data_IF_124726177414
#
_entry.id   IF_124726177414
#
_cell.length_a   1.000
_cell.length_b   1.000
_cell.length_c   1.000
_cell.angle_alpha   90.00
_cell.angle_beta   90.00
_cell.angle_gamma   90.00
#
_symmetry.space_group_name_H-M   'P 1'
#
loop_
_entity.id
_entity.type
_entity.pdbx_description
1 polymer ?
#
# COMPACT_ATOMS: atom_id res chain seq x y z
N UNK A 1 9.93 1.74 -23.88
CA UNK A 1 8.65 0.70 -22.82
C UNK A 1 8.32 1.20 -21.96
N UNK A 2 6.99 1.80 -21.59
CA UNK A 2 6.74 2.60 -20.03
C UNK A 2 6.83 1.81 -19.20
N UNK A 3 7.18 1.97 -17.77
CA UNK A 3 7.27 1.12 -16.18
C UNK A 3 5.53 0.68 -16.21
N UNK A 4 4.38 1.51 -16.47
CA UNK A 4 3.27 0.74 -16.23
C UNK A 4 2.63 0.02 -16.99
N UNK A 5 3.34 -0.19 -18.47
CA UNK A 5 3.64 -1.17 -19.54
C UNK A 5 4.04 -2.42 -19.22
N UNK A 6 5.67 -2.48 -18.46
CA UNK A 6 6.25 -3.46 -17.70
C UNK A 6 5.69 -4.12 -16.82
N UNK A 7 4.87 -3.20 -15.98
CA UNK A 7 4.31 -4.06 -14.70
C UNK A 7 2.67 -4.96 -14.98
N UNK A 8 2.34 -3.80 -16.44
CA UNK A 8 1.19 -4.82 -17.06
C UNK A 8 1.73 -6.24 -17.95
N UNK A 9 2.85 -6.13 -18.30
CA UNK A 9 3.01 -7.37 -19.33
C UNK A 9 3.54 -7.93 -18.11
N UNK A 10 4.33 -7.66 -17.16
CA UNK A 10 4.75 -8.86 -16.09
C UNK A 10 3.58 -9.43 -15.27
N UNK A 11 2.01 -8.63 -15.28
CA UNK A 11 0.62 -9.01 -14.66
C UNK A 11 0.30 -10.39 -15.35
N UNK A 12 0.26 -10.02 -16.65
CA UNK A 12 -0.08 -10.25 -18.15
C UNK A 12 0.67 -11.72 -18.16
N UNK A 13 1.61 -12.24 -17.83
CA UNK A 13 2.49 -13.26 -17.94
C UNK A 13 1.92 -14.16 -16.53
N UNK A 14 1.46 -13.71 -15.70
CA UNK A 14 1.35 -14.06 -14.21
C UNK A 14 -0.55 -14.48 -13.98
N UNK A 15 -1.05 -14.40 -14.79
CA UNK A 15 -3.09 -14.42 -15.01
C UNK A 15 -2.96 -15.46 -16.19
N UNK A 16 -1.95 -16.01 -16.69
CA UNK A 16 -2.56 -17.46 -17.36
C UNK A 16 -2.13 -18.70 -16.71
N UNK A 17 -3.05 -19.45 -16.46
CA UNK A 17 -2.89 -20.47 -16.38
C UNK A 17 -3.03 -21.05 -14.79
N UNK A 18 -4.51 -21.16 -14.29
CA UNK A 18 -5.06 -22.26 -13.20
C UNK A 18 -4.95 -23.90 -13.75
N UNK A 19 -3.93 -24.49 -12.94
CA UNK A 19 -4.56 -25.85 -13.04
C UNK A 19 -5.45 -26.26 -12.02
N UNK A 20 -6.81 -27.19 -11.52
CA UNK A 20 -7.35 -27.12 -10.50
C UNK A 20 -7.08 -28.34 -9.90
N UNK A 21 -6.30 -28.00 -8.06
CA UNK A 21 -7.17 -28.55 -7.38
C UNK A 21 -6.63 -28.11 -6.01
N UNK A 22 -7.48 -28.28 -5.01
CA UNK A 22 -7.81 -28.36 -3.35
C UNK A 22 -6.61 -27.07 -2.77
N UNK A 23 -6.88 -26.48 -1.79
CA UNK A 23 -7.97 -26.12 -0.96
C UNK A 23 -8.45 -25.18 -0.70
N UNK A 24 -9.89 -24.57 -0.27
CA UNK A 24 -10.31 -23.40 -0.11
C UNK A 24 -10.03 -23.07 0.92
N UNK A 25 -9.11 -22.07 1.32
CA UNK A 25 -9.00 -21.10 2.72
C UNK A 25 -9.79 -19.83 2.06
N UNK A 26 -11.07 -19.31 2.04
CA UNK A 26 -11.51 -17.80 1.82
C UNK A 26 -10.71 -16.96 2.98
N UNK A 27 -9.64 -16.58 2.84
CA UNK A 27 -9.39 -15.53 3.43
C UNK A 27 -9.82 -13.78 2.98
N UNK A 28 -11.04 -14.21 3.93
CA UNK A 28 -11.49 -12.30 4.36
C UNK A 28 -10.13 -11.38 4.75
N UNK A 29 -9.72 -10.85 3.30
CA UNK A 29 -9.40 -9.54 3.69
C UNK A 29 -10.98 -8.33 4.27
N UNK A 30 -11.30 -8.61 4.99
CA UNK A 30 -12.44 -7.90 5.34
C UNK A 30 -13.40 -6.35 4.58
N UNK A 31 -14.40 -6.69 3.61
CA UNK A 31 -14.60 -5.92 3.60
C UNK A 31 -15.28 -5.09 4.76
N UNK A 32 -15.22 -3.95 5.45
CA UNK A 32 -15.88 -3.78 6.02
C UNK A 32 -17.23 -2.86 6.31
N UNK A 33 -18.45 -3.49 6.84
CA UNK A 33 -20.24 -2.86 6.59
C UNK A 33 -20.09 -1.43 6.96
N UNK A 34 -20.52 -0.74 6.62
CA UNK A 34 -20.60 0.63 7.46
C UNK A 34 -21.99 0.61 8.21
N UNK A 35 -21.72 0.96 9.60
CA UNK A 35 -21.93 1.04 10.28
C UNK A 35 -23.55 2.19 10.17
N UNK A 36 -24.82 1.91 10.16
CA UNK A 36 -25.78 2.55 10.65
C UNK A 36 -27.29 1.92 11.05
N UNK A 37 -27.37 2.01 12.09
CA UNK A 37 -28.92 1.61 12.50
C UNK A 37 -29.15 -0.04 13.05
N UNK A 38 -29.90 0.18 14.23
CA UNK A 38 -30.73 -0.79 14.58
C UNK A 38 -31.28 -1.93 14.63
N UNK A 39 -31.63 -3.06 14.74
CA UNK A 39 -32.68 -3.73 15.33
C UNK A 39 -32.89 -5.04 15.85
N UNK A 40 -33.49 -5.01 16.79
CA UNK A 40 -33.32 -6.49 18.23
C UNK A 40 -33.40 -7.94 17.59
N UNK A 41 -32.21 -8.78 18.46
CA UNK A 41 -33.15 -9.86 18.67
C UNK A 41 -32.87 -11.23 18.17
N UNK A 42 -31.51 -11.72 19.04
CA UNK A 42 -31.36 -13.73 19.01
C UNK A 42 -30.16 -14.07 19.60
N UNK A 43 -30.28 -14.27 20.92
CA UNK A 43 -29.16 -15.46 21.14
C UNK A 43 -29.36 -16.51 20.66
N UNK A 44 -28.01 -17.41 20.16
CA UNK A 44 -27.26 -17.95 21.01
C UNK A 44 -26.03 -18.51 20.51
N UNK A 45 -25.15 -19.22 20.95
CA UNK A 45 -23.45 -19.78 20.80
C UNK A 45 -22.58 -18.59 21.01
N UNK A 46 -22.03 -18.42 22.71
CA UNK A 46 -20.65 -18.57 22.96
C UNK A 46 -19.88 -19.64 22.23
N UNK A 47 -19.25 -19.49 21.25
CA UNK A 47 -17.80 -19.25 20.65
C UNK A 47 -17.05 -18.53 20.98
N UNK A 48 -15.88 -18.73 22.10
CA UNK A 48 -15.01 -18.29 22.95
C UNK A 48 -13.70 -17.44 21.66
N UNK A 49 -14.21 -16.40 20.85
CA UNK A 49 -13.20 -15.99 19.78
C UNK A 49 -12.26 -15.83 21.27
N UNK A 50 -11.38 -16.27 20.84
CA UNK A 50 -9.72 -15.62 21.78
C UNK A 50 -9.58 -14.72 20.94
N UNK A 51 -9.69 -13.60 21.90
CA UNK A 51 -9.21 -12.19 21.39
C UNK A 51 -7.84 -12.24 21.44
N UNK A 52 -6.98 -12.51 20.50
CA UNK A 52 -5.48 -12.12 20.43
C UNK A 52 -5.06 -11.07 20.89
N UNK A 53 -3.92 -10.66 21.18
CA UNK A 53 -3.52 -9.37 22.17
C UNK A 53 -3.21 -8.77 20.28
N UNK A 54 -3.54 -7.35 20.93
CA UNK A 54 -3.23 -6.18 20.05
C UNK A 54 -2.33 -5.92 19.42
N UNK A 55 -1.38 -6.06 18.71
CA UNK A 55 0.22 -4.98 18.50
C UNK A 55 -0.40 -4.21 17.31
N UNK A 56 -0.18 -2.58 17.26
CA UNK A 56 0.17 -1.38 15.98
C UNK A 56 1.33 -1.43 16.07
N UNK A 57 1.40 -1.79 14.34
CA UNK A 57 2.81 -1.59 13.96
C UNK A 57 3.33 -0.22 14.24
N UNK A 58 2.70 0.76 14.69
CA UNK A 58 3.29 1.93 15.18
C UNK A 58 3.93 1.97 16.25
N UNK A 59 3.74 0.61 17.21
CA UNK A 59 4.53 0.50 18.66
C UNK A 59 6.04 -0.42 18.42
N UNK A 60 5.88 -1.24 17.03
CA UNK A 60 7.17 -1.61 16.86
C UNK A 60 8.33 -0.66 16.52
N UNK A 61 9.21 -1.35 17.44
CA UNK A 61 10.39 -0.32 17.55
C UNK A 61 11.32 -0.22 15.93
N UNK A 62 12.20 0.69 15.34
CA UNK A 62 12.17 0.19 14.06
C UNK A 62 13.32 -0.55 14.04
N UNK A 63 14.28 -0.44 14.88
CA UNK A 63 15.46 -1.88 15.17
C UNK A 63 14.78 -3.53 14.44
N UNK A 64 13.75 -3.51 15.41
CA UNK A 64 13.14 -4.53 15.16
C UNK A 64 12.01 -5.10 14.24
N UNK A 65 11.90 -4.22 13.42
CA UNK A 65 11.24 -3.93 12.24
C UNK A 65 11.17 -5.17 11.73
N UNK A 66 12.67 -5.48 11.03
CA UNK A 66 13.12 -7.23 10.12
C UNK A 66 12.52 -8.05 11.06
N UNK A 67 13.64 -8.34 12.11
CA UNK A 67 13.33 -9.30 12.67
C UNK A 67 11.99 -9.93 13.17
N UNK A 68 11.24 -8.73 13.44
CA UNK A 68 9.50 -9.13 14.01
C UNK A 68 8.67 -9.03 12.64
N UNK A 69 9.07 -8.84 11.76
CA UNK A 69 7.77 -9.35 9.99
C UNK A 69 8.91 -10.37 9.03
N UNK A 70 9.97 -10.69 9.83
CA UNK A 70 10.88 -11.60 9.25
C UNK A 70 10.99 -11.10 7.47
N UNK A 71 11.39 -10.03 7.64
CA UNK A 71 12.32 -9.38 6.18
C UNK A 71 13.51 -8.79 6.48
N UNK A 72 14.65 -8.76 5.22
CA UNK A 72 16.02 -9.28 4.77
C UNK A 72 15.61 -7.85 4.20
N UNK A 73 17.31 -6.74 4.05
CA UNK A 73 17.37 -6.29 3.13
C UNK A 73 17.68 -6.90 1.98
N UNK A 74 17.75 -6.23 0.82
CA UNK A 74 18.02 -6.99 -0.27
C UNK A 74 19.40 -5.95 -1.03
N UNK A 75 20.34 -7.38 -1.16
CA UNK A 75 21.58 -7.06 -1.69
C UNK A 75 21.73 -6.38 -2.90
N UNK A 76 20.93 -6.23 -3.98
CA UNK A 76 20.97 -5.83 -5.53
C UNK A 76 19.92 -4.79 -5.50
N UNK A 77 20.31 -3.57 -4.67
CA UNK A 77 18.93 -2.57 -4.87
C UNK A 77 18.96 -1.42 -6.15
N UNK A 78 19.66 -1.97 -6.86
CA UNK A 78 19.48 -0.95 -8.26
C UNK A 78 19.25 -1.66 -9.85
N UNK A 79 18.96 -3.61 -9.48
CA UNK A 79 18.61 -3.64 -10.30
C UNK A 79 17.02 -4.03 -10.08
N UNK A 80 16.30 -3.18 -9.02
CA UNK A 80 14.96 -3.11 -9.51
C UNK A 80 14.18 -1.84 -9.68
N UNK A 81 14.88 -0.76 -9.37
CA UNK A 81 14.73 0.80 -9.20
C UNK A 81 15.04 1.50 -10.32
N UNK A 82 15.17 0.88 -12.25
CA UNK A 82 15.48 1.74 -12.98
C UNK A 82 14.67 2.18 -13.42
N UNK A 83 14.07 3.68 -12.67
CA UNK A 83 13.37 4.74 -13.22
C UNK A 83 14.03 5.48 -14.29
N UNK A 84 13.67 5.42 -15.47
CA UNK A 84 14.67 6.28 -16.59
C UNK A 84 13.42 7.68 -16.68
N UNK A 85 13.96 8.46 -17.78
CA UNK A 85 13.45 9.48 -17.75
C UNK A 85 11.92 9.19 -18.74
N UNK A 86 12.25 8.12 -19.28
CA UNK A 86 11.40 7.85 -20.45
C UNK A 86 10.02 7.55 -19.60
N UNK A 87 10.30 6.76 -18.07
CA UNK A 87 9.15 6.50 -17.59
C UNK A 87 8.69 7.66 -16.76
N UNK A 88 9.14 9.27 -16.97
CA UNK A 88 8.71 10.04 -16.12
C UNK A 88 7.32 10.69 -17.15
N UNK A 89 6.16 10.22 -16.84
CA UNK A 89 5.18 11.16 -16.89
C UNK A 89 4.35 12.65 -16.44
N UNK A 90 3.94 12.95 -17.66
CA UNK A 90 3.98 14.24 -17.64
C UNK A 90 2.71 14.29 -17.19
N UNK A 91 2.28 14.98 -15.69
CA UNK A 91 0.98 15.25 -15.42
C UNK A 91 0.09 16.16 -15.12
N UNK A 92 -1.18 16.46 -15.31
CA UNK A 92 -1.58 17.74 -15.54
C UNK A 92 -1.17 18.92 -15.55
N UNK A 93 -1.30 19.88 -16.77
CA UNK A 93 -0.60 21.10 -16.65
C UNK A 93 -1.12 22.22 -15.48
N UNK A 94 -2.26 22.06 -15.05
CA UNK A 94 -3.21 22.47 -14.24
C UNK A 94 -2.13 22.22 -12.78
N UNK A 95 -1.91 21.33 -12.18
CA UNK A 95 -1.21 21.02 -11.38
C UNK A 95 -0.45 21.65 -10.90
N UNK A 96 0.42 21.81 -11.00
CA UNK A 96 1.46 22.64 -10.74
C UNK A 96 1.21 23.46 -10.07
N UNK A 97 0.44 24.30 -10.74
CA UNK A 97 -0.83 25.87 -10.37
C UNK A 97 -1.18 25.77 -8.77
N UNK A 98 -2.17 24.65 -8.92
CA UNK A 98 -2.86 24.23 -7.88
C UNK A 98 -1.57 23.55 -6.36
N UNK A 99 -0.83 23.19 -6.94
CA UNK A 99 0.31 22.83 -6.03
C UNK A 99 0.97 23.53 -5.28
N UNK A 100 1.77 24.65 -5.63
CA UNK A 100 1.82 26.19 -5.37
C UNK A 100 1.35 26.71 -4.65
N UNK A 101 -0.35 26.82 -5.03
CA UNK A 101 -1.54 27.23 -4.17
C UNK A 101 -1.07 27.13 -2.63
N UNK A 102 -0.42 25.34 -2.20
CA UNK A 102 -1.06 24.95 -0.94
C UNK A 102 0.47 25.97 -0.53
N UNK A 103 1.44 25.74 -0.97
CA UNK A 103 2.53 26.68 -0.06
C UNK A 103 2.34 28.18 0.50
N UNK A 104 1.70 28.73 -0.47
CA UNK A 104 1.23 30.48 -0.19
C UNK A 104 -0.06 30.37 0.70
N UNK A 105 -0.73 29.63 1.05
CA UNK A 105 -1.88 29.54 1.53
C UNK A 105 -2.02 28.96 3.11
N UNK A 106 -0.84 27.86 2.71
CA UNK A 106 -0.58 27.52 4.22
C UNK A 106 0.43 28.23 5.26
N UNK A 107 1.16 29.09 4.53
CA UNK A 107 2.36 29.70 4.96
C UNK A 107 3.26 29.39 6.32
N UNK A 108 2.90 29.10 7.75
CA UNK A 108 3.88 28.61 8.49
C UNK A 108 3.32 27.32 8.56
N UNK A 109 2.71 26.87 8.81
CA UNK A 109 1.91 25.67 8.64
C UNK A 109 1.82 24.29 7.84
N UNK A 110 2.79 25.21 6.73
CA UNK A 110 3.00 24.37 5.60
C UNK A 110 3.63 22.63 5.86
N UNK A 111 4.39 22.96 6.31
CA UNK A 111 4.85 20.97 7.23
C UNK A 111 3.73 20.85 8.01
N UNK A 112 2.60 21.21 8.25
CA UNK A 112 1.67 20.48 8.85
C UNK A 112 1.13 19.01 7.95
N UNK A 113 0.86 17.84 8.75
CA UNK A 113 0.20 16.47 8.25
C UNK A 113 -0.87 16.77 7.25
N UNK A 114 -1.95 17.94 7.38
CA UNK A 114 -2.79 17.79 7.11
C UNK A 114 -3.03 17.98 5.83
N UNK A 115 -2.09 19.56 5.42
CA UNK A 115 -1.60 19.83 4.06
C UNK A 115 -1.14 19.14 3.48
N UNK A 116 -0.16 17.90 3.89
CA UNK A 116 0.67 17.16 3.07
C UNK A 116 -0.04 16.33 2.66
N UNK A 117 -1.07 15.86 3.45
CA UNK A 117 -1.94 14.90 2.99
C UNK A 117 -3.13 15.24 1.54
N UNK A 118 -3.32 16.46 2.11
CA UNK A 118 -4.09 17.25 0.76
C UNK A 118 -3.66 17.56 -0.72
N UNK A 119 -2.07 17.63 -0.14
CA UNK A 119 -1.27 18.22 -1.49
C UNK A 119 -1.13 16.87 -2.22
N UNK A 120 -0.73 15.88 -1.12
CA UNK A 120 -0.93 14.07 -2.02
C UNK A 120 -2.00 13.97 -2.76
N UNK A 121 -3.21 13.78 -2.02
CA UNK A 121 -4.74 13.61 -2.44
C UNK A 121 -4.58 14.72 -4.06
N UNK A 122 -4.06 15.61 -4.01
CA UNK A 122 -4.47 15.92 -5.57
C UNK A 122 -3.73 15.58 -5.95
N UNK A 123 -2.34 15.25 -6.31
CA UNK A 123 -1.63 14.75 -6.89
C UNK A 123 -2.27 13.52 -7.67
N UNK A 124 -2.94 12.54 -6.39
CA UNK A 124 -3.30 11.33 -6.74
C UNK A 124 -4.23 11.21 -7.46
N UNK A 125 -5.29 12.01 -6.79
CA UNK A 125 -6.68 11.86 -8.05
C UNK A 125 -6.48 12.91 -9.42
N UNK A 126 -5.79 14.12 -9.28
CA UNK A 126 -5.22 14.79 -10.45
C UNK A 126 -4.97 13.86 -11.69
N UNK A 127 -3.64 12.76 -11.40
CA UNK A 127 -2.84 12.07 -12.08
C UNK A 127 -3.98 11.23 -12.90
N UNK A 128 -4.16 10.28 -11.82
CA UNK A 128 -4.93 9.29 -12.01
C UNK A 128 -6.08 9.58 -13.11
N UNK A 129 -7.00 10.80 -12.82
CA UNK A 129 -7.99 11.25 -13.35
C UNK A 129 -7.48 11.81 -15.02
N UNK A 130 -6.36 11.72 -15.13
CA UNK A 130 -6.07 12.83 -16.60
C UNK A 130 -5.18 11.33 -17.29
N UNK A 131 -4.71 10.40 -16.52
CA UNK A 131 -4.18 8.82 -17.64
C UNK A 131 -5.50 8.42 -18.04
N UNK A 132 -6.81 8.14 -17.11
CA UNK A 132 -8.28 7.62 -17.17
C UNK A 132 -9.08 8.58 -18.43
N UNK A 133 -8.96 9.79 -18.60
CA UNK A 133 -9.31 10.63 -19.54
C UNK A 133 -8.61 10.85 -20.66
N UNK A 134 -7.04 10.53 -20.64
CA UNK A 134 -6.23 10.11 -22.04
C UNK A 134 -6.48 8.72 -22.32
N UNK A 135 -6.83 7.61 -21.05
CA UNK A 135 -6.64 5.99 -21.85
C UNK A 135 -7.57 5.32 -21.12
N UNK A 136 -8.87 5.46 -20.91
CA UNK A 136 -9.67 4.82 -20.16
C UNK A 136 -9.36 3.46 -20.28
N UNK A 137 -9.02 2.57 -21.52
CA UNK A 137 -8.54 1.44 -21.87
C UNK A 137 -7.49 0.80 -21.27
N UNK A 138 -6.09 1.54 -20.48
CA UNK A 138 -5.01 1.44 -19.91
C UNK A 138 -5.35 1.77 -18.82
N UNK A 139 -6.01 2.28 -18.13
CA UNK A 139 -6.04 3.34 -16.70
C UNK A 139 -7.31 2.48 -16.11
N UNK A 140 -8.56 2.49 -17.04
CA UNK A 140 -9.81 2.36 -16.59
C UNK A 140 -10.45 1.70 -15.00
N UNK A 141 -8.85 0.45 -15.23
CA UNK A 141 -9.31 -0.45 -13.78
C UNK A 141 -8.43 -0.20 -12.81
N UNK A 142 -7.85 1.05 -13.39
CA UNK A 142 -6.87 1.18 -11.86
C UNK A 142 -8.00 2.15 -10.78
N UNK A 143 -8.15 1.93 -9.83
CA UNK A 143 -8.81 2.52 -8.58
C UNK A 143 -7.71 2.81 -7.50
N UNK A 144 -7.89 4.29 -7.09
CA UNK A 144 -7.50 4.65 -5.82
C UNK A 144 -8.42 4.56 -4.47
N UNK A 145 -7.66 3.82 -3.74
CA UNK A 145 -8.56 3.81 -2.11
C UNK A 145 -8.08 4.91 -1.34
N UNK A 146 -8.67 5.30 -0.76
CA UNK A 146 -8.33 5.89 0.50
C UNK A 146 -8.29 5.03 1.94
N UNK A 147 -7.23 5.25 2.55
CA UNK A 147 -7.52 4.79 4.02
C UNK A 147 -7.88 3.50 4.12
N UNK A 148 -6.82 2.55 4.11
CA UNK A 148 -6.99 0.63 4.53
C UNK A 148 -6.58 0.63 5.96
N UNK A 149 -7.24 -0.31 6.65
CA UNK A 149 -6.89 -0.58 7.67
C UNK A 149 -6.12 -2.11 7.55
N UNK A 150 -5.12 -2.74 7.66
CA UNK A 150 -4.65 -4.14 7.88
C UNK A 150 -4.50 -4.82 8.94
N UNK A 151 -4.97 -6.17 8.87
CA UNK A 151 -5.07 -6.52 9.91
C UNK A 151 -4.40 -8.35 9.33
N UNK A 152 -3.74 -8.78 10.56
CA UNK A 152 -2.84 -10.35 9.80
C UNK A 152 -2.74 -10.87 11.53
N UNK A 153 -3.42 -11.83 11.64
CA UNK A 153 -2.81 -13.14 12.72
C UNK A 153 -1.36 -12.94 12.58
N UNK A 154 -0.35 -13.07 13.51
CA UNK A 154 0.50 -12.78 13.98
C UNK A 154 1.53 -13.69 15.19
N UNK A 155 2.50 -14.48 14.73
CA UNK A 155 3.56 -15.32 15.77
C UNK A 155 4.90 -14.51 15.69
N UNK A 156 5.12 -14.04 17.00
CA UNK A 156 6.46 -13.67 17.34
C UNK A 156 6.99 -14.40 18.77
N UNK A 157 8.03 -14.66 18.44
CA UNK A 157 8.36 -15.69 19.78
C UNK A 157 7.41 -16.57 20.48
N UNK A 158 7.02 -17.11 20.21
CA UNK A 158 5.49 -18.17 20.37
C UNK A 158 4.63 -17.52 21.04
N UNK A 159 4.40 -16.07 20.73
CA UNK A 159 3.23 -15.73 20.99
C UNK A 159 2.38 -15.10 20.16
N UNK A 160 1.25 -15.17 19.97
CA UNK A 160 0.17 -14.67 18.84
C UNK A 160 -0.58 -13.88 19.17
N UNK A 161 -0.65 -12.71 18.20
CA UNK A 161 -0.95 -11.61 18.35
C UNK A 161 -2.21 -11.15 17.03
N UNK A 162 -2.87 -10.29 16.84
CA UNK A 162 -3.11 -9.57 15.77
C UNK A 162 -2.38 -7.94 15.51
N UNK A 163 -1.46 -8.98 14.57
CA UNK A 163 -0.46 -7.45 13.25
C UNK A 163 -2.39 -6.02 13.08
N UNK A 164 -1.80 -5.27 13.53
CA UNK A 164 -2.81 -4.18 12.67
C UNK A 164 -1.98 -3.05 12.02
N UNK A 165 -2.07 -2.36 11.26
CA UNK A 165 -1.76 -1.74 10.88
C UNK A 165 -2.51 -0.49 9.47
N UNK A 166 -2.30 0.42 8.74
CA UNK A 166 -3.04 1.67 8.37
C UNK A 166 -2.11 1.89 6.65
N UNK A 167 -2.91 2.08 5.83
CA UNK A 167 -2.23 3.03 4.79
C UNK A 167 -3.06 4.34 4.32
N UNK A 168 -2.70 5.23 4.30
CA UNK A 168 -2.97 6.51 3.72
C UNK A 168 -3.95 6.31 2.35
N UNK A 169 -3.23 5.70 1.37
CA UNK A 169 -3.84 5.68 -0.45
C UNK A 169 -3.34 4.40 -0.41
N UNK A 170 -3.99 3.76 -1.43
CA UNK A 170 -3.63 2.40 -1.69
C UNK A 170 -4.47 2.29 -3.61
N UNK A 171 -3.02 1.68 -4.40
CA UNK A 171 -3.74 1.60 -6.17
C UNK A 171 -3.78 0.40 -6.06
N UNK A 172 -5.08 0.12 -6.28
CA UNK A 172 -5.42 -1.13 -7.07
C UNK A 172 -6.20 -1.37 -8.25
N UNK A 173 -6.04 -2.86 -8.57
CA UNK A 173 -6.44 -2.59 -10.24
C UNK A 173 -7.55 -4.13 -10.53
N UNK A 174 -8.69 -3.64 -10.92
CA UNK A 174 -9.74 -5.01 -11.21
C UNK A 174 -10.92 -4.76 -10.80
N UNK A 175 -11.72 -5.48 -10.79
CA UNK A 175 -13.16 -5.40 -9.84
C UNK A 175 -13.10 -5.21 -8.80
N UNK A 176 -14.45 -5.38 -7.89
CA UNK A 176 -14.56 -5.60 -6.51
C UNK A 176 -13.46 -6.36 -5.52
N UNK A 177 -13.03 -7.17 -5.92
CA UNK A 177 -11.83 -8.08 -5.37
C UNK A 177 -10.56 -7.65 -5.89
N UNK A 178 -10.63 -6.60 -6.20
CA UNK A 178 -8.77 -6.22 -6.70
C UNK A 178 -7.82 -6.66 -6.19
N UNK A 179 -6.61 -6.54 -6.63
CA UNK A 179 -5.71 -6.49 -5.93
C UNK A 179 -4.70 -5.14 -5.39
N UNK A 180 -4.55 -5.05 -4.05
CA UNK A 180 -3.77 -3.82 -3.51
C UNK A 180 -2.42 -4.07 -4.34
N UNK A 181 -1.89 -3.23 -4.84
CA UNK A 181 -0.47 -3.39 -5.71
C UNK A 181 0.49 -2.37 -5.33
N UNK A 182 0.20 -1.79 -4.96
CA UNK A 182 0.96 -0.05 -4.77
C UNK A 182 0.34 0.45 -3.74
N UNK A 183 1.22 0.82 -1.96
CA UNK A 183 0.68 1.30 -1.12
C UNK A 183 1.07 2.68 -0.97
N UNK A 184 0.58 3.79 -0.74
CA UNK A 184 1.30 4.98 -0.30
C UNK A 184 1.24 5.30 1.02
N UNK A 185 2.15 5.72 1.47
CA UNK A 185 2.20 6.75 3.29
C UNK A 185 2.32 8.08 2.67
N UNK A 186 2.20 8.49 3.93
CA UNK A 186 2.56 10.42 3.97
C UNK A 186 2.78 10.00 5.11
N UNK A 187 4.13 10.81 5.14
CA UNK A 187 4.95 11.51 6.35
C UNK A 187 4.21 11.80 7.12
N UNK A 188 4.75 11.93 8.78
CA UNK A 188 4.01 12.47 9.72
C UNK A 188 4.50 14.25 10.13
N UNK A 189 5.51 14.59 9.73
CA UNK A 189 6.28 15.22 9.45
C UNK A 189 7.16 15.53 8.11
N UNK A 190 7.72 16.28 8.04
CA UNK A 190 8.92 16.47 6.72
C UNK A 190 10.26 16.20 6.97
N UNK A 191 10.83 15.52 6.44
CA UNK A 191 12.35 15.15 6.32
C UNK A 191 11.65 13.72 7.45
N UNK A 192 11.25 13.03 7.54
CA UNK A 192 11.03 12.37 9.08
C UNK A 192 9.63 11.05 7.99
N UNK A 193 10.12 10.35 6.83
CA UNK A 193 9.35 9.98 5.95
C UNK A 193 8.54 8.72 6.20
N UNK A 194 9.05 8.20 7.57
CA UNK A 194 8.16 7.12 8.14
C UNK A 194 8.67 5.79 7.56
N UNK A 195 9.52 5.69 6.83
CA UNK A 195 10.05 4.54 6.12
C UNK A 195 9.77 3.25 7.01
N UNK A 196 10.12 3.11 8.04
CA UNK A 196 9.43 2.17 8.63
C UNK A 196 7.79 1.04 8.96
N UNK A 197 7.09 2.37 9.33
CA UNK A 197 5.56 1.93 9.68
C UNK A 197 5.01 1.90 7.91
N UNK A 198 5.53 2.68 6.89
CA UNK A 198 5.68 1.77 5.87
C UNK A 198 5.75 0.61 5.35
N UNK A 199 6.79 0.01 5.39
CA UNK A 199 7.74 -1.32 5.73
C UNK A 199 6.81 -2.14 6.55
N UNK A 200 6.34 -2.23 7.77
CA UNK A 200 5.70 -3.04 8.44
C UNK A 200 3.82 -2.83 7.27
N UNK A 201 2.79 -1.96 7.03
CA UNK A 201 2.29 -2.16 6.59
C UNK A 201 2.48 -3.35 4.76
N UNK A 202 3.34 -2.68 4.45
CA UNK A 202 3.49 -3.52 2.77
C UNK A 202 3.95 -4.75 3.55
N UNK A 203 4.79 -5.24 4.73
CA UNK A 203 4.83 -6.37 5.29
C UNK A 203 3.37 -7.51 5.80
N UNK A 204 2.49 -6.29 6.48
CA UNK A 204 1.05 -7.26 6.55
C UNK A 204 0.74 -7.96 5.21
N UNK A 205 0.71 -7.49 3.88
CA UNK A 205 -0.36 -7.43 2.52
C UNK A 205 0.62 -8.30 2.14
N UNK A 206 2.46 -8.16 2.04
CA UNK A 206 2.69 -9.30 1.32
C UNK A 206 2.51 -10.75 2.58
N UNK A 207 2.80 -10.97 3.41
CA UNK A 207 2.67 -12.44 4.26
C UNK A 207 1.11 -12.84 4.28
N UNK A 208 -0.33 -11.85 3.89
CA UNK A 208 -1.12 -11.88 3.21
C UNK A 208 -1.67 -12.73 2.26
N UNK A 209 -0.70 -12.22 1.03
CA UNK A 209 -0.94 -12.74 -0.13
C UNK A 209 0.08 -14.43 0.27
N UNK A 210 1.61 -14.48 0.88
CA UNK A 210 2.10 -15.71 0.71
C UNK A 210 1.07 -16.52 1.34
N UNK A 211 0.73 -16.39 2.75
CA UNK A 211 -0.45 -17.71 3.41
C UNK A 211 -1.64 -17.62 2.55
N UNK A 212 -2.16 -16.63 1.57
CA UNK A 212 -3.18 -17.03 0.33
C UNK A 212 -2.75 -17.86 -0.30
N UNK A 213 -1.43 -18.27 -0.59
CA UNK A 213 -1.18 -19.25 -1.73
C UNK A 213 -1.26 -18.64 -2.87
N UNK A 214 -0.87 -16.84 -2.70
CA UNK A 214 -0.92 -15.72 -4.50
C UNK A 214 0.09 -16.01 -5.19
N UNK A 215 0.40 -16.61 -6.47
CA UNK A 215 1.52 -16.44 -7.12
C UNK A 215 2.23 -15.05 -7.58
N UNK A 216 2.17 -14.14 -7.40
CA UNK A 216 2.32 -13.22 -6.88
C UNK A 216 2.37 -12.49 -5.36
N UNK A 217 3.29 -11.97 -4.95
CA UNK A 217 3.46 -11.66 -3.36
C UNK A 217 4.51 -10.45 -3.62
N UNK A 218 4.64 -9.64 -4.45
CA UNK A 218 5.82 -8.83 -4.52
C UNK A 218 4.58 -7.41 -3.90
N UNK A 219 5.03 -6.64 -3.02
CA UNK A 219 4.21 -5.47 -2.72
C UNK A 219 5.31 -4.47 -2.80
N UNK A 220 4.93 -2.81 -4.01
CA UNK A 220 5.30 -2.18 -3.71
C UNK A 220 4.62 -0.97 -2.92
N UNK A 221 5.58 -0.35 -2.68
CA UNK A 221 5.54 0.69 -1.55
C UNK A 221 5.93 2.41 -2.10
N UNK A 222 5.28 3.51 -1.37
CA UNK A 222 5.88 5.05 -1.67
C UNK A 222 5.61 5.54 -0.57
N UNK A 223 6.90 6.08 -0.12
CA UNK A 223 6.70 7.00 1.09
C UNK A 223 7.34 8.27 0.72
N UNK A 224 6.42 9.31 1.12
CA UNK A 224 6.94 10.88 0.92
C UNK A 224 6.20 11.63 1.74
N UNK A 225 6.69 12.88 1.59
CA UNK A 225 6.61 13.90 2.69
C UNK A 225 6.05 15.32 1.30
N UNK A 226 6.13 14.63 0.44
CA UNK A 226 5.24 15.22 -0.76
C UNK A 226 6.41 16.21 -1.32
N UNK A 227 7.48 16.37 -0.78
CA UNK A 227 8.69 17.36 -1.91
C UNK A 227 9.61 15.46 -1.59
N UNK A 228 10.24 15.24 -0.97
CA UNK A 228 11.10 13.37 -1.41
C UNK A 228 9.96 12.55 -1.39
N UNK A 229 10.60 11.46 -2.39
CA UNK A 229 9.81 10.59 -3.19
C UNK A 229 10.36 9.10 -2.68
N UNK A 230 10.27 8.24 -1.47
CA UNK A 230 11.28 7.15 -1.57
C UNK A 230 10.33 5.93 -2.05
N UNK A 231 10.87 4.84 -2.93
CA UNK A 231 10.08 3.93 -3.89
C UNK A 231 10.54 2.62 -2.92
N UNK A 232 9.76 1.43 -2.10
CA UNK A 232 9.95 0.39 -1.32
C UNK A 232 9.09 -0.82 -2.33
N UNK A 233 9.89 -1.84 -2.19
CA UNK A 233 10.23 -2.93 -2.67
C UNK A 233 9.88 -4.02 -1.47
N UNK A 234 8.73 -4.83 -1.40
CA UNK A 234 8.95 -6.62 -1.05
C UNK A 234 9.20 -7.58 -2.11
N UNK A 235 9.72 -8.08 -2.09
CA UNK A 235 9.50 -9.44 -3.47
C UNK A 235 8.82 -9.93 -2.90
N UNK A 236 8.94 -11.74 -3.26
CA UNK A 236 9.06 -12.90 -3.03
C UNK A 236 9.28 -13.80 -1.98
N UNK A 237 10.84 -13.16 -2.12
CA UNK A 237 12.05 -13.73 -1.07
C UNK A 237 11.48 -12.80 0.12
N UNK A 238 10.87 -12.05 0.66
CA UNK A 238 10.84 -11.21 1.52
C UNK A 238 11.90 -10.33 1.92
N UNK A 239 12.33 -9.82 0.77
CA UNK A 239 13.82 -9.16 0.76
C UNK A 239 13.08 -7.54 0.27
N UNK A 240 14.03 -6.33 0.82
CA UNK A 240 13.31 -5.33 1.07
C UNK A 240 14.61 -4.35 0.14
N UNK A 241 13.82 -3.75 -0.96
CA UNK A 241 14.89 -2.86 -1.43
C UNK A 241 13.89 -1.56 -1.41
N UNK A 242 15.11 -0.11 -1.59
CA UNK A 242 14.26 0.94 -1.26
C UNK A 242 15.14 2.02 -2.49
N UNK A 243 14.50 2.94 -2.66
CA UNK A 243 15.43 3.93 -3.77
C UNK A 243 14.52 5.43 -3.89
N UNK A 244 15.49 6.64 -4.13
CA UNK A 244 15.38 7.84 -3.55
C UNK A 244 15.07 8.64 -5.15
N UNK A 245 14.05 9.12 -5.69
CA UNK A 245 14.30 9.69 -6.80
C UNK A 245 14.87 10.63 -6.42
N UNK A 246 16.04 11.20 -7.47
CA UNK A 246 17.20 12.31 -7.45
C UNK A 246 16.66 13.18 -8.89
#
# INVERSE_FOLDING_TARGET
MDYFERLKNHIRRSSASPSPMQSKVDINIAPVVPRTVAQKGKKPVTSERQDLPHISIADIRPQDVRAFLRIQPDGNFSARWQLTAQNKVQGPEYLGSILSGYWRAAGRDSENKAIMRSRLETILVAVLASKKRESASAYGSLHLQFEKTLSLPWSYQNRAYMLEGATDYSLWYGGQKGETNLLFFCASRRGNIGRYQALCSMAILHHARRRAGRNDTIVYGIVTDTDEWRFLCIDKQSRVSCSTDR
#
